data_IF_250424969926
#
_entry.id   IF_250424969926
#
_cell.length_a   1.000
_cell.length_b   1.000
_cell.length_c   1.000
_cell.angle_alpha   90.00
_cell.angle_beta   90.00
_cell.angle_gamma   90.00
#
_symmetry.space_group_name_H-M   'P 1'
#
loop_
_entity.id
_entity.type
_entity.pdbx_description
1 polymer ?
#
# COMPACT_ATOMS: atom_id res chain seq x y z
N UNK A 1 12.78 -69.13 -15.26
CA UNK A 1 13.12 -67.94 -16.36
C UNK A 1 13.11 -66.49 -15.75
N UNK A 2 14.29 -65.91 -16.30
CA UNK A 2 14.25 -64.54 -15.83
C UNK A 2 15.54 -64.14 -15.23
N UNK A 3 16.07 -64.08 -15.72
CA UNK A 3 17.20 -63.18 -15.87
C UNK A 3 17.24 -61.63 -15.78
N UNK A 4 18.07 -60.95 -14.85
CA UNK A 4 17.88 -59.75 -14.35
C UNK A 4 18.33 -58.29 -15.65
N UNK A 5 17.67 -57.20 -15.30
CA UNK A 5 18.17 -56.14 -15.84
C UNK A 5 18.99 -55.14 -14.58
N UNK A 6 20.05 -55.28 -14.86
CA UNK A 6 21.40 -54.21 -14.09
C UNK A 6 21.14 -53.08 -14.72
N UNK A 7 20.82 -51.36 -14.52
CA UNK A 7 21.07 -50.48 -14.80
C UNK A 7 22.19 -49.26 -13.64
N UNK A 8 23.50 -49.35 -14.31
CA UNK A 8 24.06 -48.91 -13.70
C UNK A 8 24.18 -47.19 -13.44
N UNK A 9 24.18 -46.59 -12.46
CA UNK A 9 24.21 -45.34 -12.10
C UNK A 9 25.43 -44.47 -12.94
N UNK A 10 25.17 -43.07 -13.41
CA UNK A 10 26.80 -42.79 -13.71
C UNK A 10 26.91 -41.23 -12.85
N UNK A 11 26.28 -41.04 -11.44
CA UNK A 11 26.76 -39.70 -10.93
C UNK A 11 27.80 -39.70 -10.10
N UNK A 12 28.90 -39.80 -10.93
CA UNK A 12 30.59 -39.51 -10.08
C UNK A 12 31.09 -38.91 -10.83
N UNK A 13 31.68 -37.44 -9.76
CA UNK A 13 32.74 -37.20 -10.49
C UNK A 13 33.18 -36.10 -9.19
N UNK A 14 34.71 -36.52 -8.92
CA UNK A 14 35.89 -36.00 -7.74
C UNK A 14 35.80 -34.39 -8.08
N UNK A 15 36.53 -33.80 -7.55
CA UNK A 15 37.08 -32.47 -7.74
C UNK A 15 38.54 -32.09 -8.20
N UNK A 16 38.93 -31.38 -8.86
CA UNK A 16 39.65 -31.01 -9.61
C UNK A 16 39.86 -29.31 -9.79
N UNK A 17 40.50 -28.07 -9.57
CA UNK A 17 42.00 -28.27 -9.69
C UNK A 17 42.21 -26.87 -9.87
N UNK A 18 43.35 -26.41 -9.33
CA UNK A 18 43.66 -24.82 -9.50
C UNK A 18 43.56 -24.46 -10.97
N UNK A 19 43.20 -23.31 -11.26
CA UNK A 19 43.56 -22.57 -12.56
C UNK A 19 44.60 -21.49 -11.75
N UNK A 20 45.74 -20.84 -12.13
CA UNK A 20 46.39 -19.66 -11.52
C UNK A 20 45.83 -19.03 -13.07
N UNK A 21 45.87 -17.41 -12.49
CA UNK A 21 45.66 -16.41 -13.32
C UNK A 21 46.49 -15.24 -13.05
N UNK A 22 47.87 -14.70 -13.44
CA UNK A 22 48.52 -13.90 -13.52
C UNK A 22 48.14 -12.89 -14.30
N UNK A 23 47.67 -12.00 -13.83
CA UNK A 23 47.70 -10.23 -14.03
C UNK A 23 48.16 -9.15 -13.18
N UNK A 24 49.20 -8.48 -13.45
CA UNK A 24 49.34 -7.49 -12.52
C UNK A 24 48.06 -6.30 -12.70
N UNK A 25 47.53 -5.14 -12.58
CA UNK A 25 46.90 -4.50 -12.82
C UNK A 25 47.17 -3.12 -11.81
N UNK A 26 47.86 -2.36 -12.09
CA UNK A 26 48.61 -1.02 -11.56
C UNK A 26 47.83 -0.37 -10.61
N UNK A 27 48.75 0.14 -9.23
CA UNK A 27 48.05 1.21 -8.73
C UNK A 27 47.91 2.76 -9.13
N UNK A 28 46.53 2.94 -9.16
CA UNK A 28 46.32 4.35 -9.86
C UNK A 28 45.49 5.37 -7.91
N UNK A 29 46.67 5.65 -7.11
CA UNK A 29 46.48 6.58 -6.64
C UNK A 29 44.58 7.33 -6.55
N UNK A 30 44.46 7.57 -5.12
CA UNK A 30 43.20 7.96 -4.58
C UNK A 30 43.04 9.57 -5.10
N UNK A 31 42.24 10.44 -5.32
CA UNK A 31 42.23 11.67 -5.75
C UNK A 31 41.20 12.18 -4.36
N UNK A 32 41.69 13.05 -3.46
CA UNK A 32 40.56 13.43 -2.67
C UNK A 32 40.03 14.63 -3.38
N UNK A 33 38.68 14.65 -3.79
CA UNK A 33 37.42 15.43 -4.39
C UNK A 33 36.86 16.04 -3.07
N UNK A 34 37.68 17.13 -2.84
CA UNK A 34 37.08 18.47 -1.95
C UNK A 34 36.02 19.04 -2.56
N UNK A 35 34.76 18.64 -2.11
CA UNK A 35 33.40 19.34 -2.39
C UNK A 35 33.09 19.98 -0.82
N UNK A 36 33.83 20.94 -0.35
CA UNK A 36 32.80 22.36 0.96
C UNK A 36 32.13 22.66 0.00
N UNK A 37 30.77 22.16 0.41
CA UNK A 37 29.79 23.20 -0.24
C UNK A 37 29.23 23.49 1.02
N UNK A 38 29.66 24.79 1.61
CA UNK A 38 29.39 25.65 2.14
C UNK A 38 27.76 25.84 1.79
N UNK A 39 27.12 25.40 2.51
CA UNK A 39 25.10 25.97 2.73
C UNK A 39 25.30 27.55 3.48
N UNK A 40 25.08 28.54 2.32
CA UNK A 40 25.32 29.57 2.87
C UNK A 40 23.43 30.07 2.87
N UNK A 41 22.96 30.05 4.17
CA UNK A 41 21.79 29.62 4.22
C UNK A 41 20.79 31.60 4.21
N UNK A 42 20.91 32.18 2.97
CA UNK A 42 20.69 33.32 3.08
C UNK A 42 19.02 33.75 3.47
N UNK A 43 18.24 33.80 4.27
CA UNK A 43 17.64 34.16 4.96
C UNK A 43 17.08 35.79 4.42
N UNK A 44 16.77 36.09 3.10
CA UNK A 44 15.91 36.66 2.45
C UNK A 44 14.79 37.37 3.25
N UNK A 45 14.63 37.82 3.90
CA UNK A 45 13.86 39.21 5.19
C UNK A 45 13.59 40.10 3.99
N UNK A 46 12.27 39.90 3.13
CA UNK A 46 11.95 40.50 2.53
C UNK A 46 10.41 40.68 3.26
N UNK A 47 10.02 41.58 3.73
CA UNK A 47 8.68 42.54 4.41
C UNK A 47 7.61 42.83 2.97
N UNK A 48 6.76 42.07 2.83
CA UNK A 48 5.60 42.25 1.86
C UNK A 48 4.79 43.47 2.87
N UNK A 49 4.65 44.85 2.46
CA UNK A 49 3.80 45.92 2.65
C UNK A 49 2.48 45.43 2.71
N UNK A 50 1.74 46.09 3.95
CA UNK A 50 0.23 45.78 4.01
C UNK A 50 -0.58 46.16 2.72
N UNK A 51 -0.99 45.38 2.19
CA UNK A 51 -2.41 45.58 1.39
C UNK A 51 -3.58 45.10 1.82
N UNK A 52 -4.45 46.06 2.13
CA UNK A 52 -6.20 45.59 2.61
C UNK A 52 -6.69 44.99 1.50
N UNK A 53 -6.81 43.64 1.29
CA UNK A 53 -8.03 43.34 0.21
C UNK A 53 -9.27 42.97 1.23
N UNK A 54 -10.48 43.50 0.91
CA UNK A 54 -11.79 43.31 1.49
C UNK A 54 -12.16 41.72 0.62
N UNK A 55 -12.29 40.97 1.80
CA UNK A 55 -13.04 39.97 2.21
C UNK A 55 -12.89 38.69 0.79
N UNK A 56 -12.26 37.78 0.29
CA UNK A 56 -12.57 36.61 -0.59
C UNK A 56 -13.42 35.63 0.47
N UNK A 57 -14.92 34.96 0.09
CA UNK A 57 -15.35 34.01 0.73
C UNK A 57 -14.59 32.47 0.14
N UNK A 58 -13.36 32.46 0.72
CA UNK A 58 -12.90 31.36 0.34
C UNK A 58 -13.20 30.24 1.25
N UNK A 59 -14.13 29.74 1.02
CA UNK A 59 -14.77 28.37 1.95
C UNK A 59 -13.77 27.65 2.61
N UNK A 60 -14.40 27.20 3.79
CA UNK A 60 -14.11 26.70 5.26
C UNK A 60 -13.28 25.13 4.69
N UNK A 61 -12.39 25.02 3.92
CA UNK A 61 -11.69 23.67 3.99
C UNK A 61 -11.62 23.59 5.56
N UNK A 62 -11.65 21.77 5.92
CA UNK A 62 -11.92 21.49 7.18
C UNK A 62 -10.04 21.58 7.47
N UNK A 63 -9.67 22.13 8.62
CA UNK A 63 -8.52 22.28 8.57
C UNK A 63 -8.24 20.68 8.91
N UNK A 64 -7.02 20.20 8.33
CA UNK A 64 -6.69 18.98 7.76
C UNK A 64 -5.71 18.73 9.60
N UNK A 65 -6.96 18.33 10.64
CA UNK A 65 -5.86 17.68 12.00
C UNK A 65 -4.97 17.02 11.38
N UNK A 66 -3.87 17.25 11.49
CA UNK A 66 -2.63 15.73 11.81
C UNK A 66 -3.07 14.64 12.51
N UNK A 67 -3.97 13.98 11.87
CA UNK A 67 -4.13 12.37 12.81
C UNK A 67 -3.15 11.35 12.37
N UNK A 68 -2.78 10.91 13.67
CA UNK A 68 -1.22 10.21 13.03
C UNK A 68 -1.67 8.59 12.14
N UNK A 69 -1.83 8.98 11.00
CA UNK A 69 -2.24 7.43 9.41
C UNK A 69 -1.54 6.99 10.21
N UNK A 70 -0.53 6.57 10.86
CA UNK A 70 0.03 5.14 11.23
C UNK A 70 -0.05 4.24 11.73
N UNK A 71 -0.89 5.11 12.93
CA UNK A 71 -1.28 4.32 14.38
C UNK A 71 -2.64 4.15 13.76
N UNK A 72 -3.82 4.93 13.66
CA UNK A 72 -4.60 4.18 12.82
C UNK A 72 -4.69 2.95 12.10
N UNK A 73 -4.18 2.96 11.20
CA UNK A 73 -3.70 2.21 10.45
C UNK A 73 -2.98 0.75 11.16
N UNK A 74 -2.14 0.98 12.04
CA UNK A 74 -1.97 -0.55 13.03
C UNK A 74 -3.48 -0.76 13.70
N UNK A 75 -3.98 0.11 14.15
CA UNK A 75 -5.45 -0.28 15.11
C UNK A 75 -6.16 -0.55 14.13
N UNK A 76 -6.40 -0.33 13.19
CA UNK A 76 -7.27 -1.00 12.09
C UNK A 76 -6.89 -2.51 11.25
N UNK A 77 -5.59 -2.70 10.94
CA UNK A 77 -5.07 -3.99 11.13
C UNK A 77 -5.32 -5.16 12.17
N UNK A 78 -4.74 -4.41 13.21
CA UNK A 78 -4.91 -5.09 15.04
C UNK A 78 -6.41 -6.01 14.71
N UNK A 79 -7.46 -5.21 14.20
CA UNK A 79 -8.77 -5.92 14.20
C UNK A 79 -9.08 -6.87 13.12
N UNK A 80 -8.55 -7.15 12.09
CA UNK A 80 -8.58 -7.66 10.96
C UNK A 80 -10.03 -7.82 10.18
N UNK A 81 -10.79 -6.85 9.96
CA UNK A 81 -12.43 -6.75 9.98
C UNK A 81 -12.47 -7.03 8.66
N UNK A 82 -13.72 -7.64 8.09
CA UNK A 82 -13.62 -7.55 6.52
C UNK A 82 -14.25 -5.95 5.97
N UNK A 83 -14.31 -6.03 4.53
CA UNK A 83 -14.12 -4.61 3.92
C UNK A 83 -15.49 -4.16 3.79
N UNK A 84 -15.29 -3.11 4.69
CA UNK A 84 -16.89 -2.17 5.04
C UNK A 84 -18.01 -1.78 3.45
N UNK A 85 -17.14 -1.83 2.58
CA UNK A 85 -17.93 -1.20 1.43
C UNK A 85 -18.66 -3.19 0.42
N UNK A 86 -17.30 -4.37 0.51
CA UNK A 86 -17.74 -5.09 -0.08
C UNK A 86 -18.94 -6.23 0.88
N UNK A 87 -17.67 -6.76 1.66
CA UNK A 87 -18.59 -7.66 2.87
C UNK A 87 -17.67 -8.78 2.51
N UNK A 88 -16.35 -8.52 1.75
CA UNK A 88 -15.27 -9.51 1.61
C UNK A 88 -14.54 -9.75 2.75
N UNK A 89 -13.31 -10.52 3.25
CA UNK A 89 -12.37 -10.93 4.00
C UNK A 89 -11.19 -10.02 3.27
N UNK A 90 -10.53 -9.12 4.44
CA UNK A 90 -9.00 -8.39 3.45
C UNK A 90 -8.33 -9.24 3.91
N UNK A 91 -7.16 -9.31 2.75
CA UNK A 91 -6.02 -10.48 3.64
C UNK A 91 -4.82 -8.76 3.51
N UNK A 92 -4.96 -8.79 4.83
CA UNK A 92 -3.71 -7.23 5.36
C UNK A 92 -2.38 -7.56 5.51
N UNK A 93 -1.68 -9.03 4.18
CA UNK A 93 -0.31 -8.92 3.84
C UNK A 93 -0.08 -8.37 3.02
N UNK A 94 -1.00 -8.06 1.97
CA UNK A 94 -1.12 -7.62 1.10
C UNK A 94 -0.42 -5.77 1.15
N UNK A 95 0.39 -5.72 0.08
CA UNK A 95 0.92 -4.36 -0.07
C UNK A 95 0.34 -3.22 -0.82
N UNK A 96 0.10 -2.32 -0.71
CA UNK A 96 -0.51 -1.30 -1.79
C UNK A 96 0.04 -0.96 -2.93
N UNK A 97 0.01 -0.87 -4.67
CA UNK A 97 -1.69 -0.74 -4.46
C UNK A 97 -2.36 -2.16 -5.02
N UNK A 98 -2.19 -3.34 -4.49
CA UNK A 98 -2.61 -4.41 -4.81
C UNK A 98 -3.83 -4.17 -4.39
N UNK A 99 -5.00 -4.55 -5.84
CA UNK A 99 -6.39 -4.27 -5.95
C UNK A 99 -7.47 -5.00 -4.34
N UNK A 100 -6.95 -6.10 -3.92
CA UNK A 100 -7.39 -6.11 -2.72
C UNK A 100 -6.27 -6.16 -1.48
N UNK A 101 -5.62 -5.02 -0.98
CA UNK A 101 -4.80 -4.79 -0.23
C UNK A 101 -5.69 -3.79 1.14
N UNK A 102 -5.50 -3.88 2.20
CA UNK A 102 -5.96 -2.67 2.87
C UNK A 102 -5.76 -1.69 3.28
N UNK A 103 -6.74 -0.82 2.98
CA UNK A 103 -6.34 0.89 2.88
C UNK A 103 -7.67 0.97 4.06
N UNK A 104 -7.49 2.14 4.68
CA UNK A 104 -8.27 2.64 5.55
C UNK A 104 -9.93 3.93 4.55
N UNK A 105 -10.65 3.35 4.63
CA UNK A 105 -12.02 4.45 3.94
C UNK A 105 -12.51 5.25 4.73
N UNK A 106 -12.98 6.58 4.76
CA UNK A 106 -13.68 7.54 4.92
C UNK A 106 -14.72 7.59 4.64
N UNK A 107 -15.83 6.84 5.95
CA UNK A 107 -17.41 6.56 5.62
C UNK A 107 -17.77 7.72 4.91
N UNK A 108 -17.58 9.28 5.38
CA UNK A 108 -17.92 10.53 4.90
C UNK A 108 -17.13 10.50 4.21
N UNK A 109 -16.67 11.07 2.64
CA UNK A 109 -15.85 11.61 1.87
C UNK A 109 -15.24 13.28 2.76
N UNK A 110 -14.00 13.58 2.58
CA UNK A 110 -13.80 14.73 3.12
C UNK A 110 -14.29 15.79 2.36
N UNK A 111 -14.64 15.72 1.19
CA UNK A 111 -15.07 16.74 0.30
C UNK A 111 -16.31 17.21 0.47
N UNK A 112 -17.23 16.08 1.39
CA UNK A 112 -18.47 16.49 1.71
C UNK A 112 -18.65 16.61 3.54
N UNK A 113 -17.52 17.20 4.13
CA UNK A 113 -17.75 17.43 5.62
C UNK A 113 -17.29 16.57 6.27
N UNK A 114 -16.94 15.42 6.12
CA UNK A 114 -16.23 14.19 6.51
C UNK A 114 -14.86 14.64 7.53
N UNK A 115 -14.73 13.85 8.33
CA UNK A 115 -13.09 13.79 9.20
C UNK A 115 -12.11 12.89 8.98
N UNK A 116 -11.10 12.78 9.65
CA UNK A 116 -10.30 11.89 9.57
C UNK A 116 -9.90 11.01 10.77
N UNK A 117 -11.07 11.35 11.52
CA UNK A 117 -11.31 10.86 13.08
C UNK A 117 -11.65 9.29 12.96
N UNK A 118 -11.48 8.41 13.63
CA UNK A 118 -11.61 7.19 13.52
C UNK A 118 -13.04 6.99 13.78
N UNK A 119 -14.16 7.60 13.93
CA UNK A 119 -15.22 7.39 13.98
C UNK A 119 -16.17 7.30 12.74
N UNK A 120 -15.31 8.36 11.88
CA UNK A 120 -15.72 8.28 10.20
C UNK A 120 -14.69 7.55 9.40
N UNK A 121 -13.44 6.36 9.98
CA UNK A 121 -13.17 5.39 9.42
C UNK A 121 -13.21 3.66 9.65
N UNK A 122 -13.28 3.39 8.06
CA UNK A 122 -13.63 1.87 8.28
C UNK A 122 -12.52 1.45 7.38
N UNK A 123 -12.67 -0.01 7.26
CA UNK A 123 -11.32 -0.68 6.57
C UNK A 123 -12.01 -1.45 5.17
N UNK A 124 -11.17 -0.79 4.40
CA UNK A 124 -11.53 -1.35 2.88
C UNK A 124 -10.23 -1.80 1.85
N UNK A 125 -10.69 -3.13 1.00
CA UNK A 125 -9.95 -3.03 -0.05
C UNK A 125 -9.61 -1.73 -1.56
N UNK A 126 -8.04 -1.70 -1.02
CA UNK A 126 -7.80 -0.22 -2.45
C UNK A 126 -8.45 -0.21 -3.48
N UNK A 127 -8.97 -1.39 -4.30
CA UNK A 127 -10.18 -1.35 -5.12
C UNK A 127 -11.59 -0.69 -4.84
N UNK A 128 -12.32 -1.33 -3.87
CA UNK A 128 -13.59 -1.03 -3.60
C UNK A 128 -13.54 0.76 -3.14
N UNK A 129 -12.09 1.03 -2.12
CA UNK A 129 -12.47 2.65 -1.90
C UNK A 129 -11.78 3.56 -3.22
N UNK A 130 -11.37 3.03 -3.90
CA UNK A 130 -10.93 3.84 -5.63
C UNK A 130 -12.44 3.87 -6.01
N UNK A 131 -13.28 2.74 -6.46
CA UNK A 131 -14.55 2.77 -6.66
C UNK A 131 -15.43 3.89 -5.59
N UNK A 132 -15.54 3.90 -4.84
CA UNK A 132 -16.39 4.71 -3.89
C UNK A 132 -15.42 6.36 -4.35
N UNK A 133 -14.41 6.72 -4.02
CA UNK A 133 -14.01 7.72 -4.22
C UNK A 133 -14.59 9.03 -3.54
N UNK A 134 -15.37 9.74 -3.84
CA UNK A 134 -16.17 11.02 -3.62
C UNK A 134 -17.86 10.15 -3.33
N UNK A 135 -17.97 9.06 -3.70
CA UNK A 135 -19.48 8.71 -3.45
C UNK A 135 -19.77 8.16 -2.33
N UNK A 136 -21.52 8.27 -1.60
CA UNK A 136 -21.70 7.54 -0.09
C UNK A 136 -21.27 6.77 -0.33
N UNK A 137 -21.14 5.69 0.86
CA UNK A 137 -21.19 4.66 1.49
C UNK A 137 -22.06 3.63 0.37
N UNK A 138 -23.23 4.25 1.02
CA UNK A 138 -24.29 3.22 0.04
C UNK A 138 -24.61 3.11 -1.29
N UNK A 139 -23.70 4.06 -2.26
CA UNK A 139 -23.89 4.16 -3.63
C UNK A 139 -22.58 2.87 -3.48
N UNK A 140 -21.34 3.23 -2.82
CA UNK A 140 -20.50 2.31 -3.40
C UNK A 140 -20.33 0.61 -3.05
N UNK A 141 -21.29 0.83 -2.07
CA UNK A 141 -21.89 -0.71 -1.93
C UNK A 141 -22.43 -1.28 -2.89
N UNK A 142 -23.72 -0.85 -3.61
CA UNK A 142 -24.09 -1.08 -4.57
C UNK A 142 -23.87 -1.06 -6.01
N UNK A 143 -22.56 0.03 -6.19
CA UNK A 143 -21.85 -0.13 -7.10
C UNK A 143 -20.54 -1.32 -7.59
N UNK A 144 -20.04 -1.75 -6.57
CA UNK A 144 -18.96 -2.66 -6.28
C UNK A 144 -19.70 -3.67 -6.32
N UNK A 145 -20.64 -4.42 -5.79
CA UNK A 145 -21.68 -5.42 -5.77
C UNK A 145 -21.82 -5.71 -7.70
N UNK A 146 -22.39 -4.63 -8.04
CA UNK A 146 -22.83 -5.10 -9.87
C UNK A 146 -21.95 -5.68 -10.39
N UNK A 147 -20.42 -4.76 -10.03
CA UNK A 147 -19.11 -5.36 -10.88
C UNK A 147 -18.87 -6.33 -10.59
N UNK A 148 -19.06 -6.93 -9.20
CA UNK A 148 -18.88 -8.22 -8.62
C UNK A 148 -19.22 -9.39 -9.66
N UNK A 149 -21.03 -9.18 -9.50
CA UNK A 149 -22.14 -9.79 -10.30
C UNK A 149 -21.80 -9.69 -11.81
N UNK A 150 -21.23 -8.56 -12.52
CA UNK A 150 -20.91 -8.51 -14.24
C UNK A 150 -19.22 -9.31 -13.95
N UNK A 151 -18.84 -9.75 -13.16
CA UNK A 151 -17.31 -10.25 -13.35
C UNK A 151 -16.41 -9.20 -13.94
N UNK A 152 -16.42 -8.05 -13.53
CA UNK A 152 -15.76 -7.12 -13.61
C UNK A 152 -14.57 -6.89 -12.41
N UNK A 153 -15.02 -7.18 -11.63
CA UNK A 153 -13.61 -7.50 -10.27
C UNK A 153 -12.53 -7.68 -10.57
N UNK A 154 -11.47 -7.14 -10.08
CA UNK A 154 -10.27 -7.87 -10.33
C UNK A 154 -9.75 -9.42 -10.00
N UNK A 155 -9.15 -9.95 -10.45
CA UNK A 155 -9.09 -11.52 -10.17
C UNK A 155 -8.74 -11.35 -8.76
N UNK A 156 -9.19 -12.21 -7.46
CA UNK A 156 -9.24 -12.46 -6.10
C UNK A 156 -8.32 -13.98 -6.26
N UNK A 157 -7.28 -14.19 -5.72
CA UNK A 157 -6.58 -15.30 -5.40
C UNK A 157 -6.92 -15.84 -4.30
N UNK A 158 -7.99 -16.88 -4.34
CA UNK A 158 -8.94 -17.46 -3.42
C UNK A 158 -8.09 -18.19 -3.14
N UNK A 159 -7.14 -18.99 -3.27
CA UNK A 159 -6.44 -20.22 -2.79
C UNK A 159 -5.61 -19.87 -1.14
N UNK A 160 -5.68 -18.87 -0.91
CA UNK A 160 -5.22 -18.29 0.56
C UNK A 160 -6.03 -18.16 1.42
N UNK A 161 -7.74 -18.37 1.41
CA UNK A 161 -8.37 -17.90 2.19
C UNK A 161 -9.53 -18.97 2.26
N UNK A 162 -8.90 -19.84 3.04
CA UNK A 162 -9.78 -20.97 3.86
C UNK A 162 -10.80 -21.02 5.51
N UNK A 163 -10.51 -19.70 5.56
CA UNK A 163 -11.09 -19.64 7.07
C UNK A 163 -12.60 -19.03 6.57
N UNK A 164 -13.79 -19.81 7.03
CA UNK A 164 -14.93 -18.73 6.45
C UNK A 164 -15.15 -17.90 8.10
N UNK A 165 -14.66 -16.80 7.66
CA UNK A 165 -15.12 -15.82 9.05
C UNK A 165 -16.63 -15.63 9.04
N UNK A 166 -17.15 -16.31 9.76
CA UNK A 166 -18.46 -16.28 10.27
C UNK A 166 -19.65 -14.92 9.48
N UNK A 167 -20.61 -15.23 9.46
CA UNK A 167 -21.28 -13.92 8.97
C UNK A 167 -21.73 -13.01 10.26
N UNK A 168 -20.85 -11.99 10.04
CA UNK A 168 -20.40 -10.86 11.06
C UNK A 168 -22.18 -10.17 11.67
N UNK A 169 -23.10 -10.89 11.91
CA UNK A 169 -24.37 -10.22 11.96
C UNK A 169 -24.46 -9.02 12.84
N UNK A 170 -23.51 -7.95 12.27
CA UNK A 170 -23.93 -6.58 12.28
C UNK A 170 -24.83 -5.58 11.93
N UNK A 171 -26.08 -6.23 11.04
CA UNK A 171 -26.71 -5.32 10.32
C UNK A 171 -27.99 -6.00 10.91
N UNK A 172 -28.19 -5.94 11.79
CA UNK A 172 -29.81 -6.97 12.12
C UNK A 172 -30.31 -5.70 13.51
#
# INVERSE_FOLDING_TARGET
>A
MGSPNTHPSPYRNTPRGAVQFTTPFPLQQAHPRDHSRKRHNHRRNTRPQHTTHQGDPHEQQPRYQHVNRQRQRQRWKAQALPCAICGQAIDYTLKAPHPYSFVIDEIIPLKHGGTLTYDNQEPAHWWCNRIKSTHSLTWARRKVHELIQQGNAPQHDHNHTTTPIAPSHWFD
#
